data_IF_976816866701
#
_entry.id   IF_976816866701
#
_cell.length_a   1.000
_cell.length_b   1.000
_cell.length_c   1.000
_cell.angle_alpha   90.00
_cell.angle_beta   90.00
_cell.angle_gamma   90.00
#
_symmetry.space_group_name_H-M   'P 1'
#
loop_
_entity.id
_entity.type
_entity.pdbx_description
1 polymer ?
#
# COMPACT_ATOMS: atom_id res chain seq x y z
N UNK A 1 -7.22 11.13 16.35
CA UNK A 1 -5.79 10.46 15.87
C UNK A 1 -5.09 10.88 16.72
N UNK A 2 -3.79 10.13 16.97
CA UNK A 2 -2.85 10.73 17.41
C UNK A 2 -1.56 11.42 16.56
N UNK A 3 -1.28 12.90 16.33
CA UNK A 3 -0.41 13.20 15.65
C UNK A 3 0.75 12.65 15.61
N UNK A 4 1.63 11.98 16.71
CA UNK A 4 2.48 11.35 16.31
C UNK A 4 2.90 10.07 15.57
N UNK A 5 1.89 9.14 16.07
CA UNK A 5 1.65 8.04 14.90
C UNK A 5 0.68 8.14 13.65
N UNK A 6 0.39 9.46 13.59
CA UNK A 6 -0.01 9.98 11.74
C UNK A 6 0.89 10.21 11.11
N UNK A 7 2.13 11.24 11.82
CA UNK A 7 3.20 11.37 11.46
C UNK A 7 4.17 10.46 10.99
N UNK A 8 4.49 9.33 11.87
CA UNK A 8 5.50 8.32 11.70
C UNK A 8 4.73 7.24 10.56
N UNK A 9 3.53 7.03 10.26
CA UNK A 9 2.77 6.23 9.15
C UNK A 9 2.92 7.01 8.11
N UNK A 10 2.67 8.35 7.85
CA UNK A 10 3.06 9.16 6.76
C UNK A 10 4.25 8.96 6.11
N UNK A 11 5.79 9.47 7.13
CA UNK A 11 6.86 9.34 6.78
C UNK A 11 6.87 7.92 6.13
N UNK A 12 6.53 7.05 7.07
CA UNK A 12 7.10 5.19 6.37
C UNK A 12 6.47 4.76 5.15
N UNK A 13 5.14 5.77 4.91
CA UNK A 13 4.74 5.28 3.64
C UNK A 13 5.50 5.76 2.76
N UNK A 14 5.98 7.11 2.74
CA UNK A 14 6.67 7.35 1.51
C UNK A 14 8.48 7.11 1.50
N UNK A 15 9.01 6.22 2.56
CA UNK A 15 10.38 6.05 2.80
C UNK A 15 11.27 5.31 1.52
N UNK A 16 10.46 4.84 0.53
CA UNK A 16 11.29 4.59 -0.66
C UNK A 16 10.61 5.19 -1.73
N UNK A 17 9.95 6.14 -2.20
CA UNK A 17 9.87 6.85 -3.03
C UNK A 17 10.81 7.19 -4.00
N UNK A 18 11.62 7.26 -3.62
CA UNK A 18 13.01 7.50 -4.17
C UNK A 18 12.93 6.17 -5.23
N UNK A 19 13.12 5.16 -4.97
CA UNK A 19 12.77 3.68 -5.69
C UNK A 19 12.29 4.55 -7.48
N UNK A 20 10.77 5.08 -6.72
CA UNK A 20 9.94 5.09 -8.24
C UNK A 20 11.20 6.63 -8.93
N UNK A 21 11.43 7.44 -8.31
CA UNK A 21 12.11 8.37 -8.85
C UNK A 21 12.93 7.62 -10.02
N UNK A 22 14.16 6.95 -9.03
CA UNK A 22 15.28 6.40 -9.59
C UNK A 22 15.18 5.99 -11.18
N UNK A 23 13.91 5.22 -11.10
CA UNK A 23 13.42 4.44 -12.04
C UNK A 23 12.68 5.33 -13.28
N UNK A 24 12.74 6.74 -13.06
CA UNK A 24 12.17 7.66 -13.88
C UNK A 24 13.14 8.51 -14.54
N UNK A 25 14.04 8.44 -13.48
CA UNK A 25 15.61 9.59 -13.90
C UNK A 25 17.02 8.83 -14.09
N UNK A 26 17.01 7.23 -13.60
CA UNK A 26 18.47 7.09 -13.87
C UNK A 26 19.16 7.88 -12.88
N UNK A 27 18.65 8.51 -12.05
CA UNK A 27 19.48 9.27 -10.98
C UNK A 27 20.56 8.75 -10.55
N UNK A 28 21.96 9.49 -10.39
CA UNK A 28 23.22 9.35 -9.45
C UNK A 28 23.24 9.74 -7.96
N UNK A 29 21.89 10.97 -7.73
CA UNK A 29 21.69 11.63 -6.47
C UNK A 29 20.68 10.11 -5.70
N UNK A 30 21.37 9.66 -5.06
CA UNK A 30 20.43 8.51 -4.34
C UNK A 30 20.92 9.36 -2.59
N UNK A 31 21.41 9.79 -2.46
CA UNK A 31 21.72 10.79 -0.92
C UNK A 31 20.42 11.78 -1.32
N UNK A 32 19.74 11.78 -0.41
CA UNK A 32 18.61 13.08 0.14
C UNK A 32 17.49 12.65 -0.79
N UNK A 33 17.44 12.40 -2.33
CA UNK A 33 15.43 12.80 -3.07
C UNK A 33 14.40 12.52 -2.06
N UNK A 34 14.26 11.56 -1.46
CA UNK A 34 13.05 11.55 -0.11
C UNK A 34 13.45 12.61 0.82
N UNK A 35 14.27 13.04 1.25
CA UNK A 35 13.93 14.97 1.61
C UNK A 35 13.60 15.88 0.73
N UNK A 36 14.15 15.94 -0.47
CA UNK A 36 14.15 17.23 -1.19
C UNK A 36 12.72 16.75 -1.66
N UNK A 37 11.99 15.55 -1.63
CA UNK A 37 10.27 15.21 -2.14
C UNK A 37 9.79 15.93 -0.81
N UNK A 38 10.25 15.82 0.30
CA UNK A 38 9.31 16.18 1.43
C UNK A 38 8.94 17.54 1.29
N UNK A 39 10.40 18.16 1.27
CA UNK A 39 10.02 19.31 1.51
C UNK A 39 9.90 20.23 0.16
N UNK A 40 10.84 20.06 -1.10
CA UNK A 40 10.55 20.60 -2.37
C UNK A 40 8.58 20.49 -3.24
N UNK A 41 8.10 19.15 -2.72
CA UNK A 41 7.26 18.51 -3.46
C UNK A 41 5.91 18.40 -2.50
N UNK A 42 6.15 17.98 -1.88
CA UNK A 42 4.96 17.77 -0.48
C UNK A 42 5.10 19.01 0.19
N UNK A 43 5.53 19.85 0.40
CA UNK A 43 5.73 21.31 1.03
C UNK A 43 5.75 21.16 2.99
N UNK A 44 6.46 19.61 3.34
CA UNK A 44 6.89 19.68 4.52
C UNK A 44 7.83 20.43 5.43
N UNK A 45 7.51 20.78 6.95
CA UNK A 45 8.54 21.55 7.00
C UNK A 45 10.11 20.90 7.42
N UNK A 46 11.41 21.72 7.63
CA UNK A 46 12.87 21.48 7.85
C UNK A 46 12.82 20.20 8.85
N UNK A 47 11.83 20.28 9.80
CA UNK A 47 12.01 18.67 11.49
C UNK A 47 11.84 17.58 10.61
N UNK A 48 10.54 17.61 10.16
CA UNK A 48 9.78 16.32 9.46
C UNK A 48 10.77 15.87 8.30
N UNK A 49 11.13 16.59 7.56
CA UNK A 49 11.84 16.37 6.17
C UNK A 49 13.36 15.74 6.70
N UNK A 50 13.79 16.40 7.57
CA UNK A 50 15.13 15.87 8.13
C UNK A 50 15.36 14.60 8.78
N UNK A 51 14.15 13.64 8.80
CA UNK A 51 14.11 12.81 9.41
C UNK A 51 14.59 11.49 8.59
N UNK A 52 14.64 11.83 6.83
CA UNK A 52 15.37 11.19 5.88
C UNK A 52 17.45 11.26 5.23
N UNK A 53 17.30 12.38 6.24
CA UNK A 53 18.47 12.73 6.05
C UNK A 53 19.52 12.48 7.44
N UNK A 54 18.45 12.32 8.86
CA UNK A 54 19.72 12.27 10.09
C UNK A 54 19.14 11.07 10.73
N UNK A 55 20.15 9.86 10.48
CA UNK A 55 19.92 8.35 11.03
C UNK A 55 19.57 8.21 12.24
N UNK A 56 20.15 9.35 13.31
CA UNK A 56 20.00 9.38 14.59
C UNK A 56 18.53 9.60 15.35
N UNK A 57 17.55 10.06 14.03
CA UNK A 57 16.38 10.69 14.70
C UNK A 57 15.43 9.62 15.21
N UNK A 58 14.44 9.67 15.80
CA UNK A 58 13.90 8.47 16.52
C UNK A 58 12.60 7.89 15.34
N UNK A 59 12.15 8.94 14.73
CA UNK A 59 11.43 8.84 13.53
C UNK A 59 12.07 7.93 12.12
N UNK A 60 13.55 7.58 12.16
CA UNK A 60 14.28 7.51 11.66
C UNK A 60 14.79 5.47 12.00
N UNK A 61 14.84 5.96 12.89
CA UNK A 61 15.06 4.53 13.49
C UNK A 61 14.01 3.09 13.02
N UNK A 62 12.68 4.12 13.93
CA UNK A 62 11.55 3.22 13.41
C UNK A 62 11.13 2.91 12.35
N UNK A 63 11.43 3.67 11.36
CA UNK A 63 11.06 3.36 9.93
C UNK A 63 12.11 2.38 9.30
N UNK A 64 13.40 2.31 9.74
CA UNK A 64 14.85 1.51 9.09
C UNK A 64 14.55 0.26 9.95
N UNK A 65 13.69 0.12 10.96
CA UNK A 65 13.38 -0.99 12.01
C UNK A 65 12.12 -1.76 11.14
N UNK A 66 11.32 -0.81 10.96
CA UNK A 66 9.69 -1.46 10.29
C UNK A 66 10.12 -1.92 8.42
N UNK A 67 11.03 -1.28 8.11
CA UNK A 67 11.41 -1.48 6.66
C UNK A 67 12.10 -3.11 6.95
N UNK A 68 13.09 -3.10 7.59
CA UNK A 68 13.80 -4.56 8.03
C UNK A 68 12.55 -5.14 8.39
N UNK A 69 11.83 -5.41 9.06
CA UNK A 69 10.82 -6.30 9.84
C UNK A 69 9.74 -6.59 8.30
N UNK A 70 9.61 -5.45 7.46
CA UNK A 70 8.71 -5.72 6.33
C UNK A 70 9.23 -6.56 5.00
N UNK A 71 11.04 -6.81 5.10
CA UNK A 71 11.32 -7.31 3.85
C UNK A 71 12.16 -8.51 4.49
N UNK A 72 10.82 -9.75 3.86
CA UNK A 72 12.02 -10.90 4.42
C UNK A 72 13.10 -11.46 4.04
N UNK A 73 14.01 -10.54 3.08
CA UNK A 73 14.92 -10.90 2.60
C UNK A 73 16.18 -9.93 3.29
N UNK A 74 16.89 -10.58 3.99
CA UNK A 74 18.57 -10.17 4.18
C UNK A 74 18.99 -9.07 2.84
N UNK A 75 19.49 -7.99 3.63
CA UNK A 75 19.92 -6.84 2.78
C UNK A 75 20.72 -7.26 1.94
N UNK A 76 21.84 -7.25 2.77
CA UNK A 76 23.16 -7.89 2.24
C UNK A 76 23.97 -8.39 0.83
N UNK A 77 23.14 -8.73 0.43
CA UNK A 77 23.19 -9.13 -0.89
C UNK A 77 22.53 -8.13 -2.04
N UNK A 78 21.77 -7.04 -1.83
CA UNK A 78 20.85 -6.07 -2.44
C UNK A 78 22.37 -5.01 -3.45
N UNK A 79 23.53 -4.83 -2.85
CA UNK A 79 23.93 -3.80 -3.39
C UNK A 79 25.10 -3.76 -4.55
N UNK A 80 24.54 -4.64 -5.34
CA UNK A 80 25.34 -4.61 -6.90
C UNK A 80 24.56 -5.15 -7.88
N UNK A 81 23.07 -5.41 -8.29
CA UNK A 81 23.04 -5.06 -9.38
C UNK A 81 22.24 -4.04 -9.61
N UNK A 82 22.44 -4.05 -10.74
CA UNK A 82 22.23 -3.24 -11.66
C UNK A 82 20.70 -2.85 -11.98
N UNK A 83 19.93 -1.80 -12.00
CA UNK A 83 17.85 -1.67 -11.96
C UNK A 83 17.61 -1.94 -13.31
N UNK A 84 17.15 -3.06 -13.51
CA UNK A 84 16.67 -3.34 -14.84
C UNK A 84 15.27 -2.94 -14.56
N UNK A 85 14.78 -1.55 -15.10
CA UNK A 85 14.10 -0.84 -15.77
C UNK A 85 12.87 -2.04 -16.57
N UNK A 86 13.36 -2.72 -17.06
CA UNK A 86 12.60 -4.00 -17.97
C UNK A 86 11.48 -4.79 -17.25
N UNK A 87 12.09 -4.95 -15.67
CA UNK A 87 11.46 -6.18 -14.94
C UNK A 87 9.71 -5.26 -14.78
N UNK A 88 9.06 -6.23 -14.34
CA UNK A 88 7.49 -5.92 -14.73
C UNK A 88 6.87 -7.03 -13.22
N UNK A 89 5.91 -6.12 -12.68
CA UNK A 89 5.54 -6.82 -11.75
C UNK A 89 4.84 -8.30 -12.13
N UNK A 90 4.73 -9.04 -11.29
CA UNK A 90 4.33 -10.53 -11.51
C UNK A 90 3.12 -10.96 -10.77
N UNK A 91 1.94 -11.38 -11.64
CA UNK A 91 1.36 -11.94 -11.03
C UNK A 91 1.51 -13.41 -9.95
N UNK A 92 0.67 -12.97 -9.06
CA UNK A 92 0.84 -14.11 -8.23
C UNK A 92 0.28 -14.84 -7.82
N UNK A 93 -0.95 -15.19 -9.24
CA UNK A 93 -1.64 -15.83 -10.01
C UNK A 93 -0.72 -17.04 -10.95
N UNK A 94 0.53 -16.60 -11.42
CA UNK A 94 1.24 -17.57 -11.89
C UNK A 94 1.62 -18.50 -11.04
N UNK A 95 1.91 -18.37 -10.47
CA UNK A 95 2.50 -19.74 -8.83
C UNK A 95 1.58 -20.19 -8.49
N UNK A 96 -0.03 -20.51 -8.66
CA UNK A 96 -0.97 -21.59 -8.54
C UNK A 96 -0.95 -22.33 -9.66
N UNK A 97 -0.59 -23.92 -8.81
CA UNK A 97 -0.67 -25.36 -9.65
C UNK A 97 -2.02 -25.86 -9.97
N UNK A 98 -1.77 -25.22 -11.10
CA UNK A 98 -3.31 -26.03 -11.73
C UNK A 98 -3.19 -27.79 -12.28
N UNK A 99 -2.00 -27.93 -12.48
CA UNK A 99 -1.82 -29.48 -12.76
C UNK A 99 -1.65 -29.23 -14.54
N UNK A 100 -1.23 -28.11 -14.94
CA UNK A 100 -0.58 -28.04 -16.25
C UNK A 100 0.46 -26.73 -16.72
N UNK A 101 1.45 -27.11 -17.60
CA UNK A 101 1.97 -25.81 -17.95
C UNK A 101 2.11 -24.89 -16.88
N UNK A 102 2.98 -23.80 -16.04
CA UNK A 102 2.57 -22.78 -15.83
C UNK A 102 3.08 -21.80 -16.86
N UNK A 103 2.24 -20.93 -16.77
CA UNK A 103 2.08 -19.25 -17.71
C UNK A 103 2.51 -18.52 -16.80
N UNK A 104 3.59 -17.46 -16.94
CA UNK A 104 3.71 -16.62 -15.73
C UNK A 104 3.06 -15.40 -16.53
N UNK A 105 2.81 -14.66 -15.81
CA UNK A 105 1.67 -13.22 -16.22
C UNK A 105 2.61 -12.08 -15.48
N UNK A 106 2.65 -11.28 -16.10
CA UNK A 106 2.89 -9.77 -15.83
C UNK A 106 2.30 -8.42 -15.71
N UNK A 107 2.21 -7.76 -15.05
CA UNK A 107 1.35 -6.42 -15.45
C UNK A 107 2.00 -5.25 -15.98
N UNK A 108 1.35 -4.69 -17.13
CA UNK A 108 2.19 -3.71 -18.03
C UNK A 108 2.23 -2.63 -16.77
N UNK A 109 3.19 -1.44 -17.24
CA UNK A 109 3.57 -0.11 -16.03
C UNK A 109 2.61 1.29 -16.51
N UNK A 110 1.74 0.89 -15.51
CA UNK A 110 0.52 2.19 -15.98
C UNK A 110 0.11 2.41 -14.76
N UNK A 111 -0.61 3.33 -14.50
CA UNK A 111 -1.64 3.48 -13.30
C UNK A 111 -2.40 2.72 -13.09
N UNK A 112 -2.88 1.70 -11.71
CA UNK A 112 -3.85 0.79 -11.44
C UNK A 112 -5.52 1.03 -12.16
N UNK A 113 -6.31 0.45 -12.84
CA UNK A 113 -7.44 0.95 -13.59
C UNK A 113 -8.17 -0.80 -13.45
N UNK A 114 -9.54 -0.14 -13.70
CA UNK A 114 -10.99 -1.44 -13.80
C UNK A 114 -10.40 -2.22 -14.54
N UNK A 115 -9.28 -1.92 -15.72
CA UNK A 115 -9.05 -2.82 -17.11
C UNK A 115 -7.81 -3.76 -16.88
N UNK A 116 -7.19 -3.07 -15.54
CA UNK A 116 -5.55 -3.75 -15.77
C UNK A 116 -5.91 -4.88 -14.95
N UNK A 117 -5.26 -5.84 -16.02
CA UNK A 117 -5.13 -7.70 -15.81
C UNK A 117 -3.73 -8.29 -16.13
N UNK A 118 -3.06 -9.34 -15.71
CA UNK A 118 -1.83 -9.55 -16.10
C UNK A 118 -2.21 -10.31 -17.55
N UNK A 119 -0.82 -10.25 -18.52
CA UNK A 119 -0.71 -10.59 -19.41
C UNK A 119 0.67 -11.61 -19.75
N UNK A 120 0.45 -12.34 -20.49
CA UNK A 120 1.42 -13.82 -20.86
C UNK A 120 2.82 -12.14 -21.82
N UNK A 121 2.63 -11.69 -22.05
CA UNK A 121 3.41 -10.76 -22.88
C UNK A 121 3.17 -9.79 -22.16
N UNK A 122 4.16 -8.44 -22.07
CA UNK A 122 3.99 -6.88 -21.72
C UNK A 122 4.39 -6.22 -22.25
N UNK A 123 4.30 -4.97 -22.36
CA UNK A 123 5.07 -3.86 -22.70
C UNK A 123 6.40 -3.86 -22.21
N UNK A 124 7.89 -3.55 -22.73
CA UNK A 124 9.19 -3.30 -22.19
C UNK A 124 9.42 -1.72 -22.42
N UNK A 125 8.40 -0.78 -23.00
CA UNK A 125 8.66 0.55 -22.54
C UNK A 125 8.68 1.01 -21.52
N UNK A 126 9.65 1.67 -21.13
CA UNK A 126 9.89 2.60 -20.01
C UNK A 126 8.88 3.56 -19.69
N UNK A 127 7.53 4.03 -19.10
CA UNK A 127 6.88 4.91 -19.13
C UNK A 127 7.24 5.32 -17.77
N UNK A 128 7.86 4.64 -16.60
CA UNK A 128 8.32 5.46 -15.39
C UNK A 128 8.09 6.86 -15.00
N UNK A 129 9.18 7.44 -16.38
CA UNK A 129 8.68 9.10 -15.83
C UNK A 129 7.93 9.85 -16.18
N UNK A 130 6.77 9.48 -17.43
CA UNK A 130 5.69 9.78 -17.46
C UNK A 130 4.49 9.36 -16.24
N UNK A 131 4.51 8.09 -15.56
CA UNK A 131 3.97 8.05 -14.59
C UNK A 131 4.73 8.69 -13.33
N UNK A 132 6.01 9.02 -12.95
CA UNK A 132 6.58 9.82 -12.11
C UNK A 132 5.75 11.74 -11.76
N UNK A 133 6.22 12.03 -13.13
CA UNK A 133 5.56 13.19 -13.65
C UNK A 133 4.16 13.72 -12.91
N UNK A 134 3.24 12.84 -13.68
CA UNK A 134 1.93 12.73 -13.36
C UNK A 134 2.17 12.54 -11.81
N UNK A 135 2.49 12.09 -11.22
CA UNK A 135 2.56 11.66 -9.92
C UNK A 135 2.92 12.54 -8.69
N UNK A 136 3.77 13.27 -9.36
CA UNK A 136 4.75 14.48 -8.34
C UNK A 136 3.51 15.42 -8.61
N UNK A 137 2.81 16.24 -9.73
CA UNK A 137 2.40 16.56 -10.01
C UNK A 137 0.43 16.87 -8.80
N UNK A 138 0.36 15.28 -8.61
CA UNK A 138 -0.72 14.63 -7.98
C UNK A 138 -0.80 14.79 -6.85
N UNK A 139 0.68 15.08 -6.00
CA UNK A 139 0.55 15.32 -4.91
C UNK A 139 1.06 16.62 -4.30
N UNK A 140 1.52 17.37 -5.20
CA UNK A 140 2.52 18.95 -4.84
C UNK A 140 1.63 19.47 -4.03
N UNK A 141 2.36 19.81 -2.87
CA UNK A 141 1.97 20.72 -1.64
C UNK A 141 0.64 20.22 -0.83
N UNK A 142 0.89 18.68 -0.79
CA UNK A 142 -0.58 18.43 -0.28
C UNK A 142 -0.17 18.37 1.46
N UNK A 143 0.97 18.86 2.04
CA UNK A 143 1.55 18.52 3.39
C UNK A 143 1.59 20.46 3.32
N UNK A 144 1.30 21.24 3.07
CA UNK A 144 1.51 22.78 3.24
C UNK A 144 0.75 23.24 4.37
N UNK A 145 -0.09 22.44 4.96
CA UNK A 145 -0.65 22.38 6.41
C UNK A 145 -0.63 21.78 7.38
N UNK A 146 0.64 21.27 7.08
CA UNK A 146 1.50 19.88 8.08
C UNK A 146 0.81 19.00 7.63
N UNK A 147 1.33 17.42 8.18
CA UNK A 147 0.70 16.05 7.85
C UNK A 147 -0.53 15.90 8.64
N UNK A 148 -1.91 16.26 8.37
CA UNK A 148 -3.34 15.44 9.11
C UNK A 148 -3.88 14.26 7.92
N UNK A 149 -5.08 14.05 8.34
CA UNK A 149 -5.68 12.76 7.77
C UNK A 149 -5.81 13.02 5.98
N UNK A 150 -5.93 14.55 6.05
CA UNK A 150 -6.43 14.30 4.41
C UNK A 150 -5.10 14.03 3.38
N UNK A 151 -3.97 15.00 4.03
CA UNK A 151 -2.77 14.68 3.63
C UNK A 151 -2.44 13.40 3.80
N UNK A 152 -2.27 12.64 4.50
CA UNK A 152 -2.19 10.94 4.46
C UNK A 152 -3.43 10.28 3.36
N UNK A 153 -4.32 10.28 3.52
CA UNK A 153 -5.38 9.74 2.25
C UNK A 153 -5.20 10.21 0.93
N UNK A 154 -4.76 10.99 1.01
CA UNK A 154 -4.25 11.84 -0.31
C UNK A 154 -3.20 10.79 -1.25
N UNK A 155 -2.29 10.73 -0.53
CA UNK A 155 -0.74 10.30 -0.39
C UNK A 155 -0.85 8.95 -0.48
N UNK A 156 -1.96 8.35 0.40
CA UNK A 156 -2.30 6.45 0.13
C UNK A 156 -3.12 6.70 -1.09
N UNK A 157 -4.35 7.27 -1.41
CA UNK A 157 -4.70 6.66 -2.46
C UNK A 157 -3.50 7.21 -3.74
N UNK A 158 -2.90 8.22 -3.98
CA UNK A 158 -1.56 8.41 -5.10
C UNK A 158 -0.53 7.03 -5.33
N UNK A 159 -0.27 6.70 -4.13
CA UNK A 159 0.88 5.59 -3.66
C UNK A 159 0.39 4.40 -4.33
N UNK A 160 -1.41 3.95 -3.86
CA UNK A 160 -2.08 2.97 -4.37
C UNK A 160 -2.12 3.02 -6.42
N UNK A 161 -2.66 4.02 -6.68
CA UNK A 161 -2.92 4.60 -8.20
C UNK A 161 -1.34 4.17 -9.00
N UNK A 162 -0.76 4.68 -8.45
CA UNK A 162 0.67 5.08 -9.46
C UNK A 162 1.66 3.65 -9.17
N UNK A 163 1.98 3.14 -7.52
CA UNK A 163 3.20 2.22 -7.34
C UNK A 163 2.49 0.97 -7.27
N UNK A 164 1.50 0.85 -7.25
CA UNK A 164 1.23 -0.74 -7.26
C UNK A 164 1.11 -1.42 -8.24
N UNK A 165 1.67 -1.18 -9.34
CA UNK A 165 2.04 -1.98 -10.87
C UNK A 165 3.58 -1.99 -10.72
N UNK A 166 4.03 -1.38 -10.03
CA UNK A 166 5.90 -0.86 -10.03
C UNK A 166 6.29 -1.62 -9.07
N UNK A 167 7.40 -2.96 -9.21
CA UNK A 167 7.75 -3.87 -8.19
C UNK A 167 8.66 -3.45 -7.62
N UNK A 168 8.70 -3.74 -6.00
CA UNK A 168 9.35 -3.43 -5.34
C UNK A 168 10.57 -3.31 -5.77
N UNK A 169 11.06 -4.41 -5.37
CA UNK A 169 12.67 -4.85 -5.86
C UNK A 169 12.97 -5.75 -6.96
N UNK A 170 13.99 -5.24 -8.01
CA UNK A 170 14.46 -5.79 -9.48
C UNK A 170 15.32 -6.99 -9.23
N UNK A 171 15.61 -7.70 -7.95
CA UNK A 171 16.20 -8.50 -7.65
C UNK A 171 16.08 -10.02 -8.29
N UNK A 172 14.49 -10.12 -8.78
CA UNK A 172 14.22 -10.95 -8.94
C UNK A 172 14.49 -11.12 -10.54
N UNK A 173 15.27 -11.95 -11.10
CA UNK A 173 14.69 -11.57 -12.83
C UNK A 173 13.87 -11.83 -13.66
N UNK A 174 12.86 -12.66 -13.18
CA UNK A 174 11.57 -13.24 -12.74
C UNK A 174 10.18 -12.19 -12.64
N UNK A 175 10.83 -10.95 -12.02
CA UNK A 175 9.40 -10.33 -11.27
C UNK A 175 9.61 -10.41 -9.97
N UNK A 176 8.84 -9.51 -9.30
CA UNK A 176 9.07 -9.78 -7.88
C UNK A 176 7.24 -9.68 -7.59
N UNK A 177 6.65 -10.52 -6.71
CA UNK A 177 5.10 -9.91 -6.66
C UNK A 177 4.73 -9.15 -5.61
N UNK A 178 5.87 -8.72 -5.24
CA UNK A 178 5.61 -7.70 -4.10
C UNK A 178 5.53 -5.85 -4.88
N UNK A 179 4.85 -5.35 -5.01
CA UNK A 179 4.34 -3.95 -5.50
C UNK A 179 5.46 -2.68 -4.63
N UNK A 180 5.50 -1.93 -4.79
CA UNK A 180 6.12 -0.47 -4.30
C UNK A 180 4.98 -0.31 -2.64
N UNK A 181 4.23 -0.14 -3.79
CA UNK A 181 2.66 0.46 -2.75
C UNK A 181 2.48 -0.55 -1.45
N UNK A 182 2.56 -2.22 -1.77
CA UNK A 182 2.30 -3.22 -1.06
C UNK A 182 3.40 -3.13 -0.07
N UNK A 183 4.45 -2.68 -0.22
CA UNK A 183 5.86 -2.80 0.70
C UNK A 183 5.65 -1.36 1.64
N UNK A 184 5.49 -0.44 0.86
CA UNK A 184 5.16 1.05 1.62
C UNK A 184 4.11 1.12 2.74
N UNK A 185 3.02 0.14 2.45
CA UNK A 185 1.93 0.20 2.85
C UNK A 185 2.26 -0.44 4.48
N UNK A 186 3.07 -1.79 4.59
CA UNK A 186 3.32 -2.86 5.45
C UNK A 186 4.17 -1.96 6.13
N UNK A 187 5.25 -1.23 5.64
CA UNK A 187 6.15 -0.58 6.44
C UNK A 187 5.53 0.40 7.38
N UNK A 188 4.41 1.33 6.46
CA UNK A 188 3.76 2.57 7.18
C UNK A 188 3.01 1.77 8.68
N UNK A 189 2.53 0.36 8.38
CA UNK A 189 1.95 0.04 9.37
C UNK A 189 2.20 -0.66 10.32
N UNK A 190 3.35 -1.04 10.39
CA UNK A 190 4.71 -1.67 11.35
C UNK A 190 4.99 -0.39 11.97
N UNK A 191 5.65 0.28 11.21
CA UNK A 191 5.67 1.77 12.01
C UNK A 191 5.03 2.43 12.65
N UNK A 192 3.54 2.48 12.71
CA UNK A 192 2.87 2.83 13.68
C UNK A 192 2.54 1.46 14.89
N UNK A 193 2.75 0.89 14.68
CA UNK A 193 2.88 -0.06 16.07
C UNK A 193 3.60 -0.10 16.68
N UNK A 194 4.94 -0.19 16.38
CA UNK A 194 5.94 -0.12 16.85
C UNK A 194 6.14 1.10 17.57
N UNK A 195 5.60 2.42 17.15
CA UNK A 195 5.93 3.27 18.06
C UNK A 195 5.38 3.78 19.32
N UNK A 196 4.21 2.58 19.38
CA UNK A 196 3.65 2.61 20.44
C UNK A 196 4.12 1.80 21.56
N UNK A 197 5.12 1.09 21.18
CA UNK A 197 5.38 -0.21 21.90
C UNK A 197 7.17 -0.17 21.88
N UNK A 198 8.01 -0.88 22.83
CA UNK A 198 9.24 -0.76 23.23
C UNK A 198 9.80 -2.22 22.83
N UNK A 199 9.06 -3.52 22.02
CA UNK A 199 8.87 -4.54 21.56
C UNK A 199 8.73 -4.58 20.17
N UNK A 200 9.54 -5.73 19.30
CA UNK A 200 8.91 -6.20 17.96
C UNK A 200 8.34 -6.89 18.32
N UNK A 201 6.83 -6.47 18.53
CA UNK A 201 5.48 -7.00 18.86
C UNK A 201 4.89 -6.57 18.61
N UNK A 202 3.97 -6.92 17.54
CA UNK A 202 2.40 -6.27 17.25
C UNK A 202 1.64 -7.75 16.75
N UNK A 203 -0.38 -6.99 16.89
CA UNK A 203 -0.89 -8.05 16.89
C UNK A 203 -1.62 -8.41 15.72
N UNK A 204 -1.84 -9.34 14.83
CA UNK A 204 -2.88 -9.18 13.70
C UNK A 204 -4.32 -9.74 14.63
N UNK A 205 -5.09 -8.76 14.03
CA UNK A 205 -6.48 -8.92 14.99
C UNK A 205 -7.24 -9.34 13.25
N UNK A 206 -7.98 -10.71 13.42
CA UNK A 206 -8.81 -10.96 12.84
C UNK A 206 -10.50 -10.86 13.00
N UNK A 207 -11.41 -10.65 12.10
CA UNK A 207 -12.53 -10.94 12.66
C UNK A 207 -13.82 -11.24 11.58
N UNK A 208 -14.53 -11.86 11.53
CA UNK A 208 -15.70 -12.26 10.59
C UNK A 208 -16.92 -12.11 11.42
N UNK A 209 -18.22 -11.75 10.16
CA UNK A 209 -19.62 -12.01 10.22
C UNK A 209 -20.35 -13.26 10.08
N UNK A 210 -20.57 -13.59 10.81
CA UNK A 210 -21.11 -15.08 11.07
C UNK A 210 -22.57 -14.59 10.64
N UNK A 211 -23.11 -16.13 9.46
CA UNK A 211 -24.65 -15.95 9.43
C UNK A 211 -24.90 -15.04 8.07
N UNK A 212 -23.64 -14.51 7.40
CA UNK A 212 -24.07 -13.78 6.17
C UNK A 212 -25.07 -14.27 4.87
N UNK A 213 -25.27 -15.38 4.49
CA UNK A 213 -25.50 -16.12 3.25
C UNK A 213 -27.20 -15.98 4.09
N UNK A 214 -27.01 -16.44 5.60
CA UNK A 214 -28.49 -16.68 5.91
C UNK A 214 -29.62 -15.51 6.04
N UNK A 215 -28.34 -14.41 6.65
CA UNK A 215 -29.02 -12.76 6.21
C UNK A 215 -29.59 -12.47 4.84
N UNK A 216 -28.60 -13.16 4.05
CA UNK A 216 -28.57 -12.27 2.35
C UNK A 216 -29.97 -12.92 2.04
N UNK A 217 -30.06 -13.96 1.87
CA UNK A 217 -31.30 -14.92 1.23
C UNK A 217 -32.79 -15.28 2.57
N UNK A 218 -32.56 -14.66 3.20
CA UNK A 218 -33.88 -14.63 4.37
C UNK A 218 -34.94 -13.78 3.78
N UNK A 219 -34.68 -13.00 2.79
CA UNK A 219 -35.91 -12.52 1.89
C UNK A 219 -36.07 -13.18 1.07
N UNK A 220 -35.89 -14.11 0.47
CA UNK A 220 -36.81 -14.84 -0.82
C UNK A 220 -38.09 -14.91 -0.19
N UNK A 221 -38.36 -15.12 1.04
CA UNK A 221 -39.44 -16.04 1.26
C UNK A 221 -40.50 -15.32 1.31
N UNK A 222 -40.69 -13.64 1.16
CA UNK A 222 -41.66 -12.97 1.28
C UNK A 222 -41.82 -11.99 -0.05
N UNK A 223 -41.20 -11.84 -1.27
CA UNK A 223 -40.79 -10.89 -2.43
C UNK A 223 -41.51 -11.97 -3.44
N UNK A 224 -42.68 -11.32 -4.37
CA UNK A 224 -43.30 -11.86 -5.51
C UNK A 224 -42.88 -11.39 -6.29
N UNK A 225 -42.22 -11.04 -6.55
CA UNK A 225 -41.22 -10.37 -8.11
C UNK A 225 -39.72 -10.52 -8.33
N UNK A 226 -39.24 -11.42 -9.34
CA UNK A 226 -37.84 -11.67 -9.53
C UNK A 226 -37.05 -10.41 -9.45
N UNK A 227 -37.50 -9.08 -9.80
CA UNK A 227 -37.02 -7.55 -9.93
C UNK A 227 -36.67 -7.04 -7.82
N UNK A 228 -37.94 -7.50 -7.39
CA UNK A 228 -37.94 -7.12 -5.75
C UNK A 228 -36.39 -7.98 -5.06
N UNK A 229 -36.24 -9.54 -5.46
CA UNK A 229 -35.69 -9.89 -4.76
C UNK A 229 -34.15 -9.37 -5.17
N UNK A 230 -33.48 -9.52 -6.40
CA UNK A 230 -32.67 -9.22 -6.61
C UNK A 230 -31.72 -7.45 -6.37
N UNK A 231 -32.88 -6.72 -6.27
CA UNK A 231 -32.87 -5.37 -5.41
C UNK A 231 -32.54 -5.76 -3.74
N UNK A 232 -33.21 -6.75 -2.93
CA UNK A 232 -33.09 -7.08 -1.97
C UNK A 232 -31.62 -7.88 -1.45
N UNK A 233 -31.25 -9.02 -2.52
CA UNK A 233 -29.80 -9.25 -2.41
C UNK A 233 -29.34 -7.93 -2.30
N UNK A 234 -29.13 -7.66 -3.50
CA UNK A 234 -28.00 -6.57 -3.40
C UNK A 234 -27.55 -5.42 -2.10
N UNK A 235 -28.77 -4.97 -1.88
CA UNK A 235 -29.20 -3.97 -0.59
C UNK A 235 -28.40 -5.03 0.82
N UNK A 236 -28.65 -5.79 0.77
CA UNK A 236 -28.55 -6.86 1.86
C UNK A 236 -26.47 -7.08 1.73
N UNK A 237 -26.34 -7.58 0.78
CA UNK A 237 -24.45 -7.49 0.43
C UNK A 237 -24.01 -6.52 0.49
N UNK A 238 -25.10 -4.87 0.09
CA UNK A 238 -24.26 -3.46 0.27
C UNK A 238 -24.08 -3.46 1.94
N UNK A 239 -25.56 -3.84 2.68
CA UNK A 239 -25.27 -3.46 4.21
C UNK A 239 -24.29 -4.15 4.92
N UNK A 240 -23.79 -5.37 4.45
CA UNK A 240 -22.75 -6.12 5.22
C UNK A 240 -21.01 -5.44 5.00
N UNK A 241 -21.42 -5.04 3.50
CA UNK A 241 -20.01 -4.65 3.02
C UNK A 241 -19.36 -2.83 4.27
N UNK A 242 -20.90 -2.56 4.35
CA UNK A 242 -20.78 -0.91 4.71
C UNK A 242 -20.80 -1.39 6.62
N UNK A 243 -20.94 -2.73 6.88
CA UNK A 243 -20.98 -2.79 8.18
C UNK A 243 -19.61 -3.50 8.79
N UNK A 244 -18.87 -4.36 7.81
CA UNK A 244 -17.70 -4.54 8.24
C UNK A 244 -16.59 -3.58 7.74
N UNK A 245 -16.68 -2.31 7.11
CA UNK A 245 -16.28 -1.51 7.28
C UNK A 245 -16.43 -0.54 7.87
N UNK A 246 -17.37 -0.29 8.74
CA UNK A 246 -17.83 0.69 10.01
C UNK A 246 -17.20 -0.24 11.39
N UNK A 247 -16.69 -1.48 11.29
CA UNK A 247 -15.98 -2.14 12.32
C UNK A 247 -14.74 -2.01 12.15
N UNK A 248 -13.96 -1.77 10.85
CA UNK A 248 -13.14 -1.88 10.79
C UNK A 248 -12.15 -0.50 10.97
N UNK A 249 -13.09 0.82 10.50
CA UNK A 249 -12.74 1.76 10.56
C UNK A 249 -12.69 2.31 12.15
N UNK A 250 -13.95 1.72 13.04
CA UNK A 250 -14.21 1.84 14.12
C UNK A 250 -13.06 1.18 15.33
N UNK A 251 -12.30 0.30 14.70
CA UNK A 251 -11.21 -0.38 15.28
C UNK A 251 -9.82 0.39 15.37
N UNK A 252 -9.57 1.05 13.98
CA UNK A 252 -8.51 2.19 13.74
C UNK A 252 -8.54 3.52 14.40
N UNK A 253 -9.83 3.67 14.37
CA UNK A 253 -10.31 5.39 14.93
C UNK A 253 -9.66 5.15 16.83
N UNK A 254 -9.86 3.39 17.42
CA UNK A 254 -9.98 3.43 18.74
C UNK A 254 -8.60 3.25 18.97
N UNK A 255 -7.30 2.85 18.21
CA UNK A 255 -6.06 2.71 18.39
C UNK A 255 -5.42 3.91 17.36
N UNK A 256 -6.05 4.84 17.06
CA UNK A 256 -5.30 6.14 16.35
C UNK A 256 -4.79 6.24 14.97
N UNK A 257 -5.05 4.56 14.65
CA UNK A 257 -4.24 3.66 12.92
C UNK A 257 -4.82 4.26 11.89
N UNK A 258 -4.36 4.02 11.12
CA UNK A 258 -4.50 4.58 9.42
C UNK A 258 -5.06 3.53 8.55
N UNK A 259 -5.53 3.96 7.40
CA UNK A 259 -5.59 2.47 6.55
C UNK A 259 -4.84 1.77 6.37
N UNK A 260 -3.30 2.03 6.59
CA UNK A 260 -2.40 1.44 6.10
C UNK A 260 -2.09 -0.24 7.26
N UNK A 261 -3.02 0.04 8.13
CA UNK A 261 -3.01 -0.86 9.13
C UNK A 261 -3.99 -1.84 8.87
N UNK A 262 -5.05 -1.94 7.73
CA UNK A 262 -5.78 -2.54 7.24
C UNK A 262 -4.79 -3.54 6.72
N UNK A 263 -4.50 -4.64 6.85
CA UNK A 263 -4.39 -5.79 5.58
C UNK A 263 -5.42 -6.64 4.96
N UNK A 264 -6.39 -6.85 5.41
CA UNK A 264 -7.33 -7.48 4.23
C UNK A 264 -8.78 -6.83 4.59
N UNK A 265 -9.67 -6.14 4.18
CA UNK A 265 -11.19 -6.02 4.29
C UNK A 265 -12.05 -6.54 3.26
N UNK A 266 -12.82 -7.26 3.39
CA UNK A 266 -14.02 -7.84 2.47
C UNK A 266 -15.37 -8.06 3.19
N UNK A 267 -16.45 -7.71 2.13
CA UNK A 267 -17.84 -7.67 2.74
C UNK A 267 -17.83 -9.13 3.60
N UNK A 268 -17.67 -9.39 4.59
CA UNK A 268 -18.09 -10.46 5.81
C UNK A 268 -17.17 -10.55 7.14
N UNK A 269 -15.56 -10.06 6.77
CA UNK A 269 -14.86 -9.99 7.36
C UNK A 269 -13.37 -9.00 7.42
N UNK A 270 -12.19 -9.19 8.36
CA UNK A 270 -11.14 -8.13 8.18
C UNK A 270 -10.29 -8.59 9.13
N UNK A 271 -8.62 -8.33 8.41
CA UNK A 271 -7.55 -8.40 9.18
C UNK A 271 -6.70 -7.27 9.44
N UNK A 272 -6.41 -6.36 10.51
CA UNK A 272 -5.91 -5.38 10.73
C UNK A 272 -4.92 -5.88 11.75
N UNK A 273 -3.69 -5.00 11.43
CA UNK A 273 -2.57 -4.81 12.44
C UNK A 273 -2.55 -4.10 13.39
N UNK A 274 -2.43 -4.22 14.75
CA UNK A 274 -2.39 -3.48 15.79
C UNK A 274 -1.18 -3.36 16.40
N UNK A 275 -0.93 -2.35 17.34
CA UNK A 275 -0.29 -2.84 18.50
C UNK A 275 -0.05 -3.41 19.33
#
# INVERSE_FOLDING_TARGET
MNQEILSIQFLALIHDIDKFYQRAYGSKDKENYTYRFCKEVLGLDEELSAVFTDSECKYAKLIERANCISNEIDSEEDSNYLEDNSVRLKSIFSEIDFGKERKKAYFNLNKIDCSTYPQETVEVENRYKELWDAFEDSVKGICTNGINKYAFDRMYAMLFEYTTLIPDSNLYKDGSFVSLFDHSKLTSAIAGCLLEHQTDSFYMYEFDVSGIQKFIFKVVEGSSTKKGIAKALRGRSSYINLLTNAITYSILDKFDLTESNIIFNTGGGGTILLP
#
